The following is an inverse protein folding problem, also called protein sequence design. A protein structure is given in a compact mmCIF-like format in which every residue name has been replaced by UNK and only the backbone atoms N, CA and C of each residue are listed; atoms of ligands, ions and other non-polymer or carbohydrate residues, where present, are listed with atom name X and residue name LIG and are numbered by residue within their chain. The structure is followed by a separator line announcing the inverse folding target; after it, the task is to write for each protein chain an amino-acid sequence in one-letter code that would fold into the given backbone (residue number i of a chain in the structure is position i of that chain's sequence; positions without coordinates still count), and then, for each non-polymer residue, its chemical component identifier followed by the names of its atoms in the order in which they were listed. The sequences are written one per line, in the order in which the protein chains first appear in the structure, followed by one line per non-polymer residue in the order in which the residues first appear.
data_IF_015228819499
#
_entry.id   IF_015228819499
#
_cell.length_a   1.000
_cell.length_b   1.000
_cell.length_c   1.000
_cell.angle_alpha   90.00
_cell.angle_beta   90.00
_cell.angle_gamma   90.00
#
_symmetry.space_group_name_H-M   'P 1'
#
loop_
_entity.id
_entity.type
_entity.pdbx_description
1 polymer ?
#
# COMPACT_ATOMS: atom_id res chain seq x y z
N UNK A 1 -4.46 9.02 6.77
CA UNK A 1 -3.34 8.06 7.42
C UNK A 1 -2.23 8.69 7.90
N UNK A 2 -0.94 8.57 7.95
CA UNK A 2 0.31 8.74 7.93
C UNK A 2 0.45 10.26 8.31
N UNK A 3 -0.30 10.62 9.55
CA UNK A 3 -0.47 12.09 10.01
C UNK A 3 0.87 12.35 10.59
N UNK A 4 1.78 11.33 11.63
CA UNK A 4 2.97 12.02 12.04
C UNK A 4 4.40 12.23 10.71
N UNK A 5 4.29 11.14 10.05
CA UNK A 5 4.67 11.50 8.55
C UNK A 5 4.66 12.70 8.10
N UNK A 6 3.48 13.14 7.86
CA UNK A 6 2.84 13.87 7.10
C UNK A 6 3.48 15.98 8.32
N UNK A 7 2.89 15.73 9.36
CA UNK A 7 3.41 16.23 10.20
C UNK A 7 4.79 16.90 10.53
N UNK A 8 5.91 15.83 10.34
CA UNK A 8 7.08 15.91 10.65
C UNK A 8 7.72 16.31 9.16
N UNK A 9 7.42 16.31 8.20
CA UNK A 9 7.50 16.47 6.76
C UNK A 9 7.33 17.99 6.81
N UNK A 10 5.93 18.31 7.64
CA UNK A 10 5.47 20.12 6.90
C UNK A 10 6.61 20.39 8.00
N UNK A 11 6.66 20.44 9.20
CA UNK A 11 7.90 21.33 10.10
C UNK A 11 9.10 20.84 9.42
N UNK A 12 9.75 20.18 8.96
CA UNK A 12 11.06 20.11 8.49
C UNK A 12 11.02 21.10 7.25
N UNK A 13 9.87 21.00 6.43
CA UNK A 13 9.94 21.93 4.99
C UNK A 13 10.03 23.38 5.54
N UNK A 14 8.85 23.62 6.64
CA UNK A 14 8.55 25.35 7.48
C UNK A 14 9.86 25.60 7.91
N UNK A 15 10.75 24.93 8.30
CA UNK A 15 12.09 25.48 9.38
C UNK A 15 13.34 25.08 8.53
N UNK A 16 13.13 24.84 7.53
CA UNK A 16 14.10 24.48 5.68
C UNK A 16 15.62 23.55 6.71
N UNK A 17 14.46 22.47 7.62
CA UNK A 17 15.54 21.14 7.80
C UNK A 17 15.23 19.94 7.01
N UNK A 18 14.86 20.08 6.48
CA UNK A 18 14.59 19.00 5.46
C UNK A 18 15.84 18.48 5.03
N UNK A 19 16.23 17.09 4.93
CA UNK A 19 17.49 16.69 4.61
C UNK A 19 17.41 16.17 3.15
N UNK A 20 18.36 16.38 2.50
CA UNK A 20 18.67 16.52 1.13
C UNK A 20 18.64 14.80 0.47
N UNK A 21 18.29 14.14 1.33
CA UNK A 21 17.83 12.44 1.13
C UNK A 21 16.93 12.16 1.93
N UNK A 22 16.11 11.34 1.13
CA UNK A 22 14.42 10.66 2.39
C UNK A 22 14.67 9.56 1.50
N UNK A 23 14.40 8.43 2.73
CA UNK A 23 13.72 7.14 1.95
C UNK A 23 12.32 6.62 2.63
N UNK A 24 11.59 6.45 1.74
CA UNK A 24 10.00 6.44 2.27
C UNK A 24 9.79 4.83 1.84
N UNK A 25 10.29 4.11 3.16
CA UNK A 25 9.71 2.89 3.39
C UNK A 25 8.79 2.23 4.23
N UNK A 26 8.43 1.28 3.10
CA UNK A 26 6.82 0.42 3.66
C UNK A 26 5.73 -0.40 2.61
N UNK A 27 5.34 -1.34 3.37
CA UNK A 27 4.34 -2.26 2.37
C UNK A 27 3.95 -1.34 0.45
N UNK A 28 3.89 -2.19 -0.17
CA UNK A 28 3.65 -1.36 -1.09
C UNK A 28 1.67 -1.10 -1.43
N UNK A 29 1.54 0.32 -2.20
CA UNK A 29 -0.43 0.68 -2.09
C UNK A 29 -0.19 1.26 -0.62
N UNK A 30 0.41 1.68 0.15
CA UNK A 30 0.56 2.63 1.66
C UNK A 30 0.77 4.26 1.43
N UNK A 31 0.21 4.68 0.66
CA UNK A 31 0.52 5.79 -0.03
C UNK A 31 1.96 6.72 -0.05
N UNK A 32 3.09 5.95 -0.10
CA UNK A 32 4.50 6.12 0.12
C UNK A 32 4.68 7.48 -1.26
N UNK A 33 3.86 6.95 -2.46
CA UNK A 33 4.72 7.70 -3.60
C UNK A 33 3.57 9.23 -3.34
N UNK A 34 2.11 9.08 -2.97
CA UNK A 34 1.49 10.02 -2.77
C UNK A 34 2.34 10.91 -2.04
N UNK A 35 2.80 10.69 -1.05
CA UNK A 35 3.16 11.59 -0.18
C UNK A 35 4.39 12.06 -0.46
N UNK A 36 5.34 11.00 -1.38
CA UNK A 36 6.71 11.67 -2.29
C UNK A 36 5.86 13.33 -3.02
N UNK A 37 5.49 13.29 -3.58
CA UNK A 37 4.37 14.22 -4.62
C UNK A 37 4.02 15.40 -3.51
N UNK A 38 3.13 14.99 -2.55
CA UNK A 38 2.70 16.30 -1.69
C UNK A 38 4.32 16.64 -1.30
N UNK A 39 5.54 15.87 -0.55
CA UNK A 39 6.14 16.55 -0.46
C UNK A 39 6.83 17.99 -1.26
N UNK A 40 6.93 17.06 -2.63
CA UNK A 40 7.62 17.63 -4.05
C UNK A 40 6.59 19.32 -4.02
N UNK A 41 5.57 19.11 -3.87
CA UNK A 41 4.67 20.15 -3.96
C UNK A 41 4.88 21.12 -3.20
N UNK A 42 4.74 20.60 -1.65
CA UNK A 42 5.10 21.91 -0.61
C UNK A 42 6.17 22.10 -0.57
N UNK A 43 7.46 21.78 -1.23
CA UNK A 43 8.58 22.48 -1.65
C UNK A 43 8.49 23.44 -2.76
N UNK A 44 7.72 23.23 -3.50
CA UNK A 44 7.66 24.48 -4.95
C UNK A 44 6.40 24.82 -4.87
N UNK A 45 5.46 25.10 -3.75
CA UNK A 45 4.31 26.09 -3.53
C UNK A 45 4.51 27.61 -3.74
N UNK A 46 4.08 27.94 -4.66
CA UNK A 46 4.18 29.16 -4.45
C UNK A 46 3.40 30.18 -3.54
N UNK A 47 2.24 29.49 -3.25
CA UNK A 47 1.52 30.04 -2.36
C UNK A 47 1.01 28.81 -1.45
N UNK A 48 1.74 28.41 -0.23
CA UNK A 48 1.99 27.47 0.58
C UNK A 48 0.54 27.82 1.56
N UNK A 49 0.26 26.87 2.00
CA UNK A 49 -0.70 27.21 3.24
C UNK A 49 0.14 27.25 4.76
N UNK A 50 0.24 28.36 5.13
CA UNK A 50 0.89 28.57 6.44
C UNK A 50 -0.24 28.61 7.20
N UNK A 51 -0.69 27.34 8.11
CA UNK A 51 -1.60 27.18 9.04
C UNK A 51 -0.64 27.82 10.73
N UNK A 52 -1.36 28.22 11.26
CA UNK A 52 -1.10 28.14 12.63
C UNK A 52 -2.04 26.97 13.53
N UNK A 53 -1.94 26.17 14.37
CA UNK A 53 -2.21 25.20 14.84
C UNK A 53 -3.07 24.13 14.80
N UNK A 54 -2.36 22.71 13.86
CA UNK A 54 -3.07 21.42 13.70
C UNK A 54 -4.10 21.71 15.02
N UNK A 55 -5.59 21.01 14.95
CA UNK A 55 -6.28 21.13 16.24
C UNK A 55 -5.42 20.05 16.66
N UNK A 56 -5.79 19.67 18.11
CA UNK A 56 -5.23 19.04 18.74
C UNK A 56 -5.63 17.35 18.80
N UNK A 57 -4.62 16.48 17.83
CA UNK A 57 -4.80 15.06 17.32
C UNK A 57 -5.75 14.72 18.81
N UNK A 58 -6.69 14.12 18.99
CA UNK A 58 -7.57 13.43 20.28
C UNK A 58 -6.67 11.93 20.55
N UNK A 59 -5.74 12.41 20.49
CA UNK A 59 -4.06 10.88 21.15
C UNK A 59 -4.09 11.34 22.53
N UNK A 60 -4.22 10.23 23.71
CA UNK A 60 -3.73 11.19 24.89
C UNK A 60 -2.85 10.54 25.49
N UNK A 61 -1.71 11.62 25.30
CA UNK A 61 -0.42 11.76 25.47
C UNK A 61 0.23 12.26 24.59
N UNK A 62 0.29 13.30 24.17
CA UNK A 62 1.20 14.30 22.96
C UNK A 62 0.13 15.93 23.58
N UNK A 63 -0.28 15.59 24.94
CA UNK A 63 -0.38 17.73 25.02
C UNK A 63 0.68 18.46 24.99
N UNK A 64 0.86 19.77 24.39
CA UNK A 64 1.86 20.27 23.92
C UNK A 64 2.50 20.88 25.22
N UNK A 65 3.82 20.43 25.65
CA UNK A 65 4.08 21.61 27.12
C UNK A 65 3.78 22.92 26.86
N UNK A 66 3.53 23.19 28.11
CA UNK A 66 3.03 24.75 27.97
C UNK A 66 4.31 25.62 27.86
N UNK A 67 3.94 26.47 27.03
CA UNK A 67 5.37 27.31 25.90
C UNK A 67 6.15 26.44 24.69
N UNK A 68 5.49 25.79 24.33
CA UNK A 68 6.29 25.31 23.00
C UNK A 68 5.73 25.94 22.07
N UNK A 69 6.47 26.52 21.12
CA UNK A 69 5.94 27.45 19.83
C UNK A 69 4.72 26.72 19.21
N UNK A 70 4.06 27.64 18.61
CA UNK A 70 3.37 27.08 17.78
C UNK A 70 3.76 26.28 16.50
N UNK A 71 2.85 25.38 16.64
CA UNK A 71 3.26 24.23 15.34
C UNK A 71 3.04 24.79 13.71
N UNK A 72 3.76 25.65 13.41
CA UNK A 72 3.69 25.88 12.03
C UNK A 72 3.56 24.46 10.95
N UNK A 73 2.45 24.41 10.78
CA UNK A 73 2.19 24.07 9.17
C UNK A 73 2.17 24.25 7.78
N UNK A 74 3.04 23.60 7.40
CA UNK A 74 3.16 24.16 6.41
C UNK A 74 2.97 22.90 4.72
N UNK A 75 2.08 23.18 3.94
CA UNK A 75 1.36 22.57 2.84
C UNK A 75 1.42 23.39 1.41
N UNK A 76 1.00 22.44 0.31
CA UNK A 76 1.01 22.70 -0.57
C UNK A 76 -0.81 22.95 -0.73
N UNK A 77 -0.36 24.64 -1.21
CA UNK A 77 -2.03 24.43 -2.13
C UNK A 77 -3.15 23.77 -2.97
N UNK A 78 -2.43 23.28 -3.58
CA UNK A 78 -2.59 21.77 -4.25
C UNK A 78 -3.43 22.71 -5.64
N UNK A 79 -3.81 23.91 -5.72
CA UNK A 79 -4.47 24.40 -6.45
C UNK A 79 -3.12 25.86 -7.49
N UNK A 80 -2.10 26.17 -7.19
CA UNK A 80 -0.99 26.84 -7.79
C UNK A 80 -0.38 26.23 -9.28
N UNK A 81 -0.15 27.13 -10.03
CA UNK A 81 0.70 26.43 -11.29
C UNK A 81 1.80 25.65 -11.16
N UNK A 82 2.19 25.53 -9.91
CA UNK A 82 3.38 24.52 -9.35
C UNK A 82 2.82 23.40 -9.20
N UNK A 83 1.95 23.45 -7.91
CA UNK A 83 0.95 22.44 -7.74
C UNK A 83 0.46 21.70 -8.96
N UNK A 84 -0.35 22.10 -9.43
CA UNK A 84 -0.73 21.58 -10.76
C UNK A 84 -0.05 20.81 -11.67
N UNK A 85 1.12 21.57 -12.39
CA UNK A 85 2.04 20.98 -12.74
C UNK A 85 2.69 20.09 -12.34
N UNK A 86 3.28 19.99 -11.15
CA UNK A 86 3.66 18.83 -10.31
C UNK A 86 2.77 17.52 -10.48
N UNK A 87 1.40 17.49 -10.07
CA UNK A 87 0.15 16.65 -10.12
C UNK A 87 0.31 15.74 -11.35
N UNK A 88 0.35 16.25 -12.60
CA UNK A 88 0.55 16.28 -13.69
C UNK A 88 1.64 15.47 -14.14
N UNK A 89 2.98 15.04 -13.85
CA UNK A 89 4.49 14.89 -13.96
C UNK A 89 4.78 16.03 -14.83
N UNK A 90 4.61 17.27 -15.10
CA UNK A 90 4.99 17.75 -16.22
C UNK A 90 5.96 19.34 -15.89
N UNK A 91 6.31 19.32 -14.07
CA UNK A 91 7.18 19.95 -13.64
C UNK A 91 8.69 20.37 -13.95
N UNK A 92 9.25 21.28 -14.47
CA UNK A 92 10.70 20.74 -15.14
C UNK A 92 11.53 20.32 -13.79
N UNK A 93 11.39 21.04 -12.99
CA UNK A 93 12.22 20.97 -11.32
C UNK A 93 11.66 19.58 -10.67
N UNK A 94 10.62 18.87 -10.99
CA UNK A 94 10.48 17.53 -10.55
C UNK A 94 10.50 16.42 -11.26
N UNK A 95 11.73 15.94 -10.96
CA UNK A 95 12.12 15.11 -12.26
C UNK A 95 11.36 13.27 -11.52
N UNK A 96 10.46 12.64 -11.55
CA UNK A 96 9.96 11.42 -11.43
C UNK A 96 10.41 10.12 -12.24
N UNK A 97 11.40 9.31 -11.65
CA UNK A 97 12.11 8.22 -12.09
C UNK A 97 11.19 6.70 -11.79
N UNK A 98 10.40 5.86 -12.74
CA UNK A 98 9.94 4.95 -12.26
C UNK A 98 10.61 3.99 -13.25
N UNK A 99 10.12 2.59 -12.38
CA UNK A 99 10.79 1.09 -13.43
C UNK A 99 9.93 1.00 -14.86
N UNK A 100 10.91 0.45 -15.61
CA UNK A 100 10.37 0.06 -16.80
C UNK A 100 9.52 -1.33 -16.80
N UNK A 101 9.11 -1.63 -18.08
CA UNK A 101 8.40 -2.53 -18.21
C UNK A 101 9.20 -3.90 -17.89
N UNK A 102 10.42 -4.01 -17.44
CA UNK A 102 10.64 -5.11 -17.05
C UNK A 102 10.73 -5.08 -15.25
N UNK A 103 10.41 -3.75 -14.90
CA UNK A 103 10.29 -3.68 -13.30
C UNK A 103 11.70 -3.27 -12.97
N UNK A 104 12.51 -2.82 -13.75
CA UNK A 104 14.00 -2.69 -13.18
C UNK A 104 14.32 -0.90 -13.96
N UNK A 105 15.05 -0.30 -12.84
CA UNK A 105 15.71 0.96 -13.44
C UNK A 105 17.39 1.14 -13.34
N UNK A 106 17.21 1.21 -14.62
CA UNK A 106 18.86 1.03 -15.54
C UNK A 106 19.72 2.24 -14.72
N UNK A 107 20.88 2.29 -14.66
CA UNK A 107 22.17 3.50 -14.51
C UNK A 107 22.02 4.34 -15.47
N UNK A 108 21.46 4.30 -16.93
CA UNK A 108 21.81 4.97 -17.67
C UNK A 108 20.67 6.17 -17.77
N UNK A 109 19.27 5.66 -17.24
CA UNK A 109 18.06 6.80 -16.66
C UNK A 109 18.48 7.45 -15.50
N UNK A 110 19.20 6.52 -14.50
CA UNK A 110 20.11 7.40 -13.23
C UNK A 110 20.59 8.81 -13.73
N UNK A 111 21.66 8.30 -14.54
CA UNK A 111 23.01 9.35 -15.26
C UNK A 111 22.46 10.69 -15.93
N UNK A 112 20.85 10.45 -16.64
CA UNK A 112 20.47 11.39 -17.10
C UNK A 112 19.60 12.29 -16.14
N UNK A 113 19.19 11.52 -15.39
CA UNK A 113 18.30 12.30 -14.66
C UNK A 113 19.24 13.22 -13.17
N UNK A 114 20.88 12.77 -13.00
CA UNK A 114 21.58 13.07 -12.31
C UNK A 114 22.46 14.02 -12.66
N UNK A 115 22.28 14.49 -14.60
CA UNK A 115 23.07 15.52 -15.23
C UNK A 115 22.90 16.56 -15.42
N UNK A 116 21.06 16.33 -14.61
CA UNK A 116 19.79 17.30 -15.10
C UNK A 116 20.23 18.44 -13.52
N UNK A 117 20.69 17.63 -12.65
CA UNK A 117 20.87 18.04 -10.75
C UNK A 117 22.12 18.73 -10.83
N UNK A 118 23.05 18.62 -12.07
CA UNK A 118 23.98 20.02 -11.38
C UNK A 118 23.47 21.15 -11.88
N UNK A 119 22.67 21.40 -12.49
CA UNK A 119 22.08 23.34 -12.52
C UNK A 119 20.75 23.37 -11.39
N UNK A 120 21.09 24.55 -10.83
CA UNK A 120 20.46 25.28 -9.98
C UNK A 120 18.72 25.08 -10.42
N UNK A 121 17.68 24.80 -10.05
CA UNK A 121 16.05 24.82 -10.65
C UNK A 121 15.92 26.17 -11.69
N UNK A 122 15.38 25.53 -12.08
CA UNK A 122 14.89 27.13 -13.48
C UNK A 122 13.44 27.61 -12.95
N UNK A 123 12.31 26.85 -12.29
CA UNK A 123 11.19 27.66 -11.81
C UNK A 123 10.98 27.33 -10.71
N UNK A 124 11.24 26.56 -10.37
CA UNK A 124 10.82 26.04 -8.45
C UNK A 124 11.96 26.53 -7.74
N UNK A 125 11.89 26.51 -6.57
CA UNK A 125 12.68 26.39 -5.20
C UNK A 125 13.50 25.72 -4.72
N UNK A 126 13.44 24.29 -5.16
CA UNK A 126 13.91 23.11 -5.17
C UNK A 126 13.75 22.17 -6.92
N UNK A 127 14.89 21.89 -7.07
CA UNK A 127 14.63 20.22 -7.52
C UNK A 127 14.69 19.09 -6.80
N UNK A 128 13.54 18.15 -7.15
CA UNK A 128 13.52 17.34 -6.73
C UNK A 128 13.29 15.76 -7.39
N UNK A 129 14.40 14.93 -6.97
CA UNK A 129 14.23 13.42 -7.74
C UNK A 129 13.92 13.07 -7.14
N UNK A 130 12.51 12.04 -7.63
CA UNK A 130 11.39 11.17 -7.08
C UNK A 130 12.03 9.76 -7.80
N UNK A 131 12.20 8.76 -6.80
CA UNK A 131 12.28 7.34 -7.43
C UNK A 131 11.27 6.69 -7.07
N UNK A 132 10.46 6.13 -7.53
CA UNK A 132 9.26 5.42 -7.37
C UNK A 132 9.81 4.14 -7.70
N UNK A 133 10.04 3.00 -6.25
CA UNK A 133 10.06 1.79 -6.21
C UNK A 133 11.64 1.40 -6.28
N UNK A 134 12.57 2.01 -5.16
CA UNK A 134 13.87 2.20 -5.72
C UNK A 134 14.09 0.76 -5.52
N UNK A 135 13.84 -0.35 -4.69
CA UNK A 135 14.29 -1.55 -4.91
C UNK A 135 13.97 -2.34 -6.43
N UNK A 136 13.44 -1.57 -7.77
CA UNK A 136 14.03 -1.84 -8.76
C UNK A 136 14.93 -1.09 -9.34
N UNK A 137 15.91 -0.64 -8.65
CA UNK A 137 17.30 -0.05 -9.31
C UNK A 137 18.43 -1.03 -9.11
N UNK A 138 19.15 -1.20 -10.72
CA UNK A 138 19.82 -2.48 -10.77
C UNK A 138 20.96 -1.66 -9.77
N UNK A 139 22.30 -2.74 -9.48
CA UNK A 139 23.34 -2.21 -8.65
C UNK A 139 24.26 -1.53 -9.44
N UNK A 140 24.35 -1.59 -10.39
CA UNK A 140 25.08 0.02 -11.03
C UNK A 140 24.47 1.26 -10.81
N UNK A 141 23.06 1.11 -10.87
CA UNK A 141 22.20 2.48 -10.82
C UNK A 141 22.23 2.77 -9.37
N UNK A 142 22.37 1.82 -8.54
CA UNK A 142 22.41 2.86 -7.03
C UNK A 142 24.03 2.54 -6.90
N UNK A 143 25.09 2.61 -7.62
CA UNK A 143 25.87 2.73 -7.39
C UNK A 143 26.48 4.08 -7.87
N UNK A 144 25.93 4.79 -9.03
CA UNK A 144 25.48 6.31 -9.65
C UNK A 144 24.65 7.04 -8.78
N UNK A 145 24.15 6.57 -8.09
CA UNK A 145 23.72 7.83 -7.02
C UNK A 145 24.53 8.60 -6.09
N UNK A 146 25.19 7.25 -5.54
CA UNK A 146 26.13 7.62 -4.07
C UNK A 146 26.98 9.29 -4.12
N UNK A 147 27.44 9.04 -5.22
CA UNK A 147 28.08 11.00 -5.38
C UNK A 147 27.39 11.70 -4.69
N UNK A 148 26.12 11.93 -5.27
CA UNK A 148 24.98 12.82 -5.68
C UNK A 148 24.30 12.42 -4.24
N UNK A 149 24.18 11.40 -3.30
CA UNK A 149 23.68 11.08 -2.36
C UNK A 149 24.70 11.48 -1.26
N UNK A 150 25.74 11.69 -1.31
CA UNK A 150 27.27 12.05 -0.60
C UNK A 150 27.28 13.92 -0.24
N UNK A 151 26.87 14.11 -1.47
CA UNK A 151 27.03 15.66 -1.83
C UNK A 151 26.18 16.53 -3.03
N UNK A 152 25.14 16.30 -2.37
CA UNK A 152 23.49 16.43 -2.70
C UNK A 152 23.73 17.74 -3.69
N UNK A 153 23.51 18.49 -4.63
CA UNK A 153 23.60 19.74 -5.39
C UNK A 153 22.88 20.03 -4.69
N UNK A 154 23.23 21.61 -4.90
CA UNK A 154 22.66 23.17 -3.96
C UNK A 154 21.06 22.84 -4.38
N UNK A 155 20.18 22.81 -3.52
CA UNK A 155 18.57 22.76 -3.38
C UNK A 155 18.25 21.83 -4.38
N UNK A 156 18.52 20.67 -4.23
CA UNK A 156 18.15 19.24 -4.70
C UNK A 156 17.95 18.04 -3.79
N UNK A 157 16.37 18.20 -3.90
CA UNK A 157 16.24 17.16 -2.67
C UNK A 157 15.90 15.50 -3.21
N UNK A 158 16.35 14.14 -3.23
CA UNK A 158 15.58 13.07 -3.39
C UNK A 158 15.14 12.72 -2.26
N UNK A 159 14.16 11.67 -2.69
CA UNK A 159 13.08 10.96 -2.54
C UNK A 159 12.95 9.78 -2.98
N UNK A 160 12.99 8.96 -2.37
CA UNK A 160 13.22 7.19 -2.57
C UNK A 160 11.79 6.62 -1.58
N UNK A 161 11.25 5.60 -2.65
CA UNK A 161 10.31 5.32 -1.78
C UNK A 161 10.27 3.76 -2.16
N UNK A 162 10.29 2.86 -1.22
CA UNK A 162 10.99 1.73 -1.82
C UNK A 162 9.51 0.46 -0.78
N UNK A 163 9.68 -0.82 -1.20
CA UNK A 163 8.44 -1.24 -0.42
C UNK A 163 9.69 -2.43 0.34
N UNK A 164 11.02 -2.81 -0.25
CA UNK A 164 11.68 -3.67 0.42
C UNK A 164 13.49 -2.83 0.77
N UNK A 165 12.77 -2.21 2.08
CA UNK A 165 14.45 -1.47 2.01
C UNK A 165 15.53 -2.14 2.25
N UNK A 166 15.67 -3.65 2.26
CA UNK A 166 16.73 -4.71 2.49
C UNK A 166 17.54 -4.84 0.58
N UNK A 167 16.47 -4.55 -0.20
CA UNK A 167 17.53 -4.87 -1.36
C UNK A 167 18.14 -3.64 -1.75
N UNK A 168 18.03 -2.65 -1.14
CA UNK A 168 18.69 -1.14 -1.45
C UNK A 168 20.19 -1.82 -0.48
N UNK A 169 21.53 -1.20 -1.46
CA UNK A 169 22.44 -0.88 -0.76
C UNK A 169 23.11 -0.67 0.54
N UNK A 170 23.56 -0.94 1.87
CA UNK A 170 23.95 -0.32 2.72
C UNK A 170 24.11 0.98 2.84
N UNK A 171 25.34 1.39 1.53
CA UNK A 171 25.56 2.99 1.29
C UNK A 171 24.99 3.56 1.12
N UNK A 172 23.49 3.62 0.09
CA UNK A 172 22.47 4.40 -0.31
C UNK A 172 21.37 4.46 1.01
N UNK A 173 20.83 3.40 2.24
CA UNK A 173 20.46 4.07 3.31
C UNK A 173 21.00 4.66 4.11
N UNK A 174 22.32 4.13 4.59
CA UNK A 174 23.10 4.86 5.42
C UNK A 174 23.26 6.55 5.39
N UNK A 175 22.92 7.08 4.12
CA UNK A 175 22.93 8.34 3.21
C UNK A 175 21.11 9.20 3.13
N UNK A 176 20.46 8.16 3.69
CA UNK A 176 18.79 8.29 3.49
C UNK A 176 18.36 8.60 5.09
N UNK A 177 17.94 9.62 5.06
CA UNK A 177 16.85 9.81 6.66
C UNK A 177 15.46 8.52 5.77
N UNK A 178 15.59 7.65 6.72
CA UNK A 178 14.31 6.70 6.54
C UNK A 178 12.85 7.08 7.48
N UNK A 179 12.17 7.35 6.48
CA UNK A 179 10.64 7.49 7.31
C UNK A 179 9.61 6.13 6.68
N UNK A 180 9.38 5.63 8.03
CA UNK A 180 8.49 4.11 7.67
C UNK A 180 7.50 4.29 7.89
N UNK A 181 6.45 4.28 6.66
CA UNK A 181 4.92 4.36 6.56
C UNK A 181 4.57 2.74 6.99
N UNK A 182 3.83 3.11 7.94
CA UNK A 182 2.79 1.45 8.43
C UNK A 182 1.64 1.13 7.58
N UNK A 183 1.56 -0.03 8.07
CA UNK A 183 -0.10 0.08 7.58
C UNK A 183 -1.29 0.70 7.72
N UNK A 184 -1.94 1.08 7.29
CA UNK A 184 -3.33 1.97 7.84
C UNK A 184 -4.41 0.79 8.53
N UNK A 185 -5.23 1.37 8.92
CA UNK A 185 -6.28 0.93 9.79
C UNK A 185 -7.34 0.80 8.76
N UNK A 186 -8.07 -0.55 8.98
CA UNK A 186 -9.40 -0.39 7.68
C UNK A 186 -10.02 0.95 7.63
N UNK A 187 -10.62 1.47 8.97
CA UNK A 187 -11.12 2.30 8.66
C UNK A 187 -10.47 3.70 8.45
N UNK A 188 -9.26 4.25 8.67
CA UNK A 188 -8.26 4.69 7.31
C UNK A 188 -8.63 4.47 6.07
N UNK A 189 -7.96 2.92 5.87
CA UNK A 189 -8.38 2.90 4.15
C UNK A 189 -10.03 3.23 3.99
N UNK A 190 -10.73 2.72 4.44
CA UNK A 190 -12.41 3.37 4.22
C UNK A 190 -12.43 4.53 3.83
N UNK A 191 -12.13 5.95 5.06
CA UNK A 191 -12.03 6.93 4.65
C UNK A 191 -11.48 7.57 3.70
N UNK A 192 -10.14 7.06 3.45
CA UNK A 192 -9.39 7.39 2.44
C UNK A 192 -10.32 7.16 0.46
N UNK A 193 -10.63 6.13 0.62
CA UNK A 193 -11.90 5.72 -0.46
C UNK A 193 -12.98 6.38 -0.62
N UNK A 194 -13.86 6.91 0.23
CA UNK A 194 -14.58 7.30 0.60
C UNK A 194 -14.69 8.51 -0.09
N UNK A 195 -13.93 9.43 1.09
CA UNK A 195 -13.50 10.84 0.76
C UNK A 195 -12.63 10.80 -1.12
N UNK A 196 -11.27 10.67 -1.25
CA UNK A 196 -10.84 10.51 -2.28
C UNK A 196 -11.25 10.17 -3.68
N UNK A 197 -11.94 8.81 -3.42
CA UNK A 197 -12.44 7.53 -4.66
C UNK A 197 -13.95 7.65 -4.80
N UNK A 198 -14.56 8.18 -4.24
CA UNK A 198 -16.20 8.21 -4.10
C UNK A 198 -16.82 7.17 -4.05
N UNK A 199 -16.04 6.26 -3.13
CA UNK A 199 -16.92 4.87 -3.44
C UNK A 199 -18.00 5.29 -2.30
N UNK A 200 -18.98 4.23 -2.37
CA UNK A 200 -19.94 3.97 -1.37
C UNK A 200 -19.39 3.37 0.11
N UNK A 201 -20.15 3.67 1.07
CA UNK A 201 -19.36 3.71 2.18
C UNK A 201 -19.46 2.13 2.67
N UNK A 202 -20.17 1.32 2.23
CA UNK A 202 -21.09 -0.08 2.59
C UNK A 202 -18.95 -0.86 1.99
N UNK A 203 -18.86 -0.37 0.09
CA UNK A 203 -17.89 -1.05 -0.43
C UNK A 203 -16.72 -0.58 -0.16
N UNK A 204 -16.52 0.45 0.32
CA UNK A 204 -15.28 1.10 0.97
C UNK A 204 -14.85 0.84 2.09
N UNK A 205 -15.84 -0.07 3.11
CA UNK A 205 -15.47 -0.80 4.05
C UNK A 205 -15.27 -2.20 3.78
N UNK A 206 -15.72 -2.54 2.75
CA UNK A 206 -15.42 -4.11 2.41
C UNK A 206 -13.95 -4.48 1.73
N UNK A 207 -13.81 -3.11 0.89
CA UNK A 207 -12.65 -3.38 0.25
C UNK A 207 -11.65 -3.18 1.65
N UNK A 208 -11.76 -1.78 2.46
CA UNK A 208 -10.78 -2.00 3.39
C UNK A 208 -10.52 -2.79 4.28
N UNK A 209 -11.20 -3.52 4.50
CA UNK A 209 -11.29 -5.01 5.23
C UNK A 209 -10.32 -6.25 4.70
N UNK A 210 -10.15 -6.16 3.78
CA UNK A 210 -9.31 -6.86 2.16
C UNK A 210 -8.01 -6.59 1.82
N UNK A 211 -8.01 -5.20 2.19
CA UNK A 211 -7.21 -4.58 1.82
C UNK A 211 -5.42 -4.37 2.62
N UNK A 212 -5.56 -5.28 3.92
CA UNK A 212 -4.23 -5.02 4.57
C UNK A 212 -3.82 -3.69 5.08
N UNK A 213 -4.74 -2.67 5.21
CA UNK A 213 -4.07 -1.44 5.61
C UNK A 213 -3.68 -0.74 4.28
N UNK A 214 -4.08 -1.27 2.54
CA UNK A 214 -3.53 -0.81 1.50
C UNK A 214 -4.22 0.22 0.62
N UNK A 215 -4.32 1.39 0.65
CA UNK A 215 -5.38 1.77 -0.43
C UNK A 215 -5.49 1.19 -1.47
N UNK A 216 -3.76 1.15 -2.12
CA UNK A 216 -3.52 0.92 -3.25
C UNK A 216 -4.28 -0.35 -3.76
N UNK A 217 -4.24 -1.39 -2.78
CA UNK A 217 -4.41 -2.75 -2.67
C UNK A 217 -6.23 -2.69 -2.69
N UNK A 218 -6.81 -2.11 -1.88
CA UNK A 218 -8.27 -1.44 -2.45
C UNK A 218 -8.74 -0.84 -3.36
N UNK A 219 -8.14 -0.01 -4.37
CA UNK A 219 -8.63 0.58 -5.18
C UNK A 219 -7.97 -0.60 -5.93
N UNK A 220 -7.61 -1.39 -6.64
CA UNK A 220 -6.94 -2.67 -7.20
C UNK A 220 -8.62 -3.25 -6.98
N UNK A 221 -8.97 -4.14 -6.16
CA UNK A 221 -9.67 -5.26 -5.57
C UNK A 221 -11.39 -3.93 -6.13
N UNK A 222 -11.72 -2.69 -5.70
CA UNK A 222 -13.16 -2.12 -6.82
C UNK A 222 -12.95 -2.47 -7.98
N UNK A 223 -11.48 -2.44 -8.93
CA UNK A 223 -11.64 -2.97 -9.94
C UNK A 223 -11.97 -4.41 -10.78
N UNK A 224 -12.15 -4.88 -9.93
CA UNK A 224 -12.65 -6.50 -9.54
C UNK A 224 -13.82 -6.69 -9.20
N UNK A 225 -14.79 -7.95 -9.78
CA UNK A 225 -16.19 -8.10 -9.70
C UNK A 225 -16.20 -8.87 -8.22
N UNK A 226 -15.90 -8.08 -7.28
CA UNK A 226 -15.55 -8.45 -6.33
C UNK A 226 -16.88 -9.87 -5.48
N UNK A 227 -18.10 -9.08 -6.22
CA UNK A 227 -19.37 -10.35 -6.21
C UNK A 227 -19.18 -11.49 -6.17
N UNK A 228 -18.83 -11.94 -7.55
CA UNK A 228 -18.30 -13.21 -7.89
C UNK A 228 -17.32 -13.92 -7.31
N UNK A 229 -16.40 -12.99 -7.06
CA UNK A 229 -14.90 -13.59 -6.26
C UNK A 229 -15.17 -14.29 -4.93
N UNK A 230 -16.27 -13.59 -4.06
CA UNK A 230 -16.80 -13.76 -2.97
C UNK A 230 -17.67 -14.83 -2.62
N UNK A 231 -18.83 -15.20 -3.79
CA UNK A 231 -19.32 -16.38 -4.29
C UNK A 231 -18.50 -17.38 -4.61
N UNK A 232 -17.11 -17.51 -4.93
CA UNK A 232 -15.91 -18.33 -5.14
C UNK A 232 -15.16 -18.86 -3.39
N UNK A 233 -15.07 -17.62 -3.04
CA UNK A 233 -14.44 -17.90 -2.02
C UNK A 233 -15.52 -18.68 -0.55
N UNK A 234 -16.70 -17.94 -0.76
CA UNK A 234 -17.68 -18.91 -0.41
C UNK A 234 -18.37 -20.43 -0.44
N UNK A 235 -18.21 -20.70 -2.20
CA UNK A 235 -18.24 -22.22 -2.64
C UNK A 235 -17.06 -22.75 -2.00
N UNK A 236 -15.86 -22.68 -1.94
CA UNK A 236 -14.73 -23.23 -1.39
C UNK A 236 -14.63 -23.80 0.02
N UNK A 237 -15.45 -22.91 0.50
CA UNK A 237 -15.11 -23.39 2.29
C UNK A 237 -16.71 -24.26 2.73
N UNK A 238 -17.48 -23.96 1.93
CA UNK A 238 -19.06 -24.84 1.83
C UNK A 238 -18.60 -25.84 1.64
N UNK A 239 -17.95 -26.43 0.56
CA UNK A 239 -17.68 -27.84 -0.73
C UNK A 239 -16.54 -28.39 0.30
N UNK A 240 -15.43 -27.32 1.09
CA UNK A 240 -14.31 -28.19 1.74
C UNK A 240 -15.32 -28.48 3.28
N UNK A 241 -15.99 -27.95 3.53
CA UNK A 241 -16.91 -28.56 4.97
C UNK A 241 -17.67 -29.52 4.57
N UNK A 242 -18.04 -29.74 3.21
CA UNK A 242 -18.97 -30.93 2.94
C UNK A 242 -18.47 -32.64 2.45
N UNK A 243 -17.37 -31.94 1.79
CA UNK A 243 -16.68 -33.26 0.95
C UNK A 243 -15.59 -33.51 1.96
N UNK A 244 -15.58 -35.19 2.35
CA UNK A 244 -14.85 -35.39 2.98
C UNK A 244 -13.54 -36.25 2.10
N UNK A 245 -13.64 -36.42 0.76
CA UNK A 245 -13.08 -37.27 0.07
C UNK A 245 -12.22 -35.98 -0.95
N UNK A 246 -11.26 -36.46 -1.22
CA UNK A 246 -9.86 -35.93 -1.98
C UNK A 246 -10.21 -35.50 -3.02
N UNK A 247 -10.94 -36.55 -3.35
CA UNK A 247 -11.64 -36.44 -5.46
C UNK A 247 -12.38 -35.71 -5.11
N UNK A 248 -13.20 -35.23 -4.68
CA UNK A 248 -14.14 -34.13 -4.50
C UNK A 248 -13.88 -32.88 -4.01
N UNK A 249 -12.85 -32.65 -2.98
CA UNK A 249 -11.75 -31.45 -3.13
C UNK A 249 -11.30 -30.89 -4.15
N UNK A 250 -10.35 -31.79 -5.14
CA UNK A 250 -9.71 -31.41 -6.07
C UNK A 250 -10.60 -30.84 -7.07
N UNK A 251 -12.21 -30.97 -7.14
CA UNK A 251 -12.57 -31.09 -8.11
C UNK A 251 -13.38 -29.62 -8.12
N UNK A 252 -13.94 -28.77 -6.63
CA UNK A 252 -13.64 -27.44 -6.09
C UNK A 252 -12.12 -26.61 -6.19
N UNK A 253 -11.06 -27.48 -6.26
CA UNK A 253 -9.94 -26.33 -6.77
C UNK A 253 -10.10 -26.31 -7.87
N UNK A 254 -10.58 -26.88 -8.66
CA UNK A 254 -10.54 -26.95 -10.76
C UNK A 254 -11.23 -25.78 -10.51
N UNK A 255 -12.49 -25.71 -10.16
CA UNK A 255 -13.63 -24.97 -10.14
C UNK A 255 -12.95 -23.56 -9.83
N UNK A 256 -12.29 -23.22 -8.84
CA UNK A 256 -11.70 -22.05 -8.04
C UNK A 256 -10.87 -21.53 -9.27
N UNK A 257 -10.08 -21.97 -9.81
CA UNK A 257 -9.03 -21.75 -10.69
C UNK A 257 -9.56 -21.59 -12.36
N UNK A 258 -10.51 -22.33 -12.55
CA UNK A 258 -11.44 -21.99 -13.99
C UNK A 258 -12.56 -20.87 -13.54
N UNK A 259 -12.18 -19.62 -14.24
CA UNK A 259 -12.59 -18.42 -14.29
C UNK A 259 -13.88 -18.91 -15.73
N UNK A 260 -14.14 -20.19 -15.57
CA UNK A 260 -15.52 -20.29 -16.94
C UNK A 260 -14.63 -21.27 -17.84
N UNK A 261 -15.54 -21.53 -19.25
CA UNK A 261 -15.91 -23.08 -19.64
C UNK A 261 -13.79 -22.86 -20.54
N UNK A 262 -13.01 -22.04 -20.68
CA UNK A 262 -12.21 -21.90 -21.37
C UNK A 262 -10.77 -21.12 -20.61
N UNK A 263 -10.94 -20.40 -19.66
CA UNK A 263 -9.67 -19.46 -19.32
C UNK A 263 -9.65 -20.10 -17.94
N UNK A 264 -8.11 -20.22 -17.76
CA UNK A 264 -7.94 -19.73 -16.29
C UNK A 264 -7.74 -18.08 -15.73
N UNK A 265 -8.33 -18.24 -14.25
CA UNK A 265 -8.57 -17.23 -13.39
C UNK A 265 -7.07 -16.17 -13.87
N UNK A 266 -7.15 -14.98 -13.40
CA UNK A 266 -5.51 -14.44 -13.27
C UNK A 266 -5.48 -14.40 -11.53
N UNK A 267 -4.06 -15.01 -11.65
CA UNK A 267 -3.38 -14.77 -10.24
C UNK A 267 -3.88 -13.52 -9.77
N UNK A 268 -4.30 -12.63 -9.70
CA UNK A 268 -4.98 -11.30 -9.27
C UNK A 268 -5.94 -11.77 -8.53
N UNK A 269 -6.77 -12.14 -9.47
CA UNK A 269 -8.29 -12.62 -8.75
C UNK A 269 -7.99 -14.25 -7.79
N UNK A 270 -7.49 -15.12 -8.07
CA UNK A 270 -6.87 -16.05 -6.79
C UNK A 270 -6.62 -15.33 -5.79
N UNK A 271 -5.42 -14.35 -5.75
CA UNK A 271 -5.18 -13.83 -4.04
C UNK A 271 -6.31 -13.03 -3.33
N UNK A 272 -7.17 -12.69 -4.36
CA UNK A 272 -8.29 -11.49 -4.17
C UNK A 272 -9.53 -13.12 -3.25
N UNK A 273 -9.83 -14.16 -3.93
CA UNK A 273 -10.26 -15.56 -3.33
C UNK A 273 -9.58 -15.91 -2.01
N UNK A 274 -8.34 -15.60 -2.14
CA UNK A 274 -8.09 -16.34 -1.05
C UNK A 274 -7.91 -15.13 0.46
N UNK A 275 -7.76 -13.87 -0.22
CA UNK A 275 -7.96 -12.52 1.30
C UNK A 275 -9.08 -12.82 1.34
N UNK A 276 -10.35 -12.96 0.43
CA UNK A 276 -11.94 -13.50 0.93
C UNK A 276 -12.00 -14.28 1.92
N UNK A 277 -11.61 -15.73 1.34
CA UNK A 277 -11.50 -16.46 2.04
C UNK A 277 -10.43 -16.60 3.75
N UNK A 278 -9.85 -16.00 3.56
CA UNK A 278 -9.20 -15.75 5.03
C UNK A 278 -9.88 -15.01 6.00
N UNK A 279 -10.54 -13.66 5.38
CA UNK A 279 -11.48 -12.77 5.73
C UNK A 279 -12.85 -14.01 6.52
N UNK A 280 -13.53 -14.63 5.69
CA UNK A 280 -14.65 -15.35 5.90
C UNK A 280 -14.66 -16.35 7.51
N UNK A 281 -12.96 -16.72 7.76
CA UNK A 281 -12.90 -17.79 8.51
C UNK A 281 -12.57 -16.66 9.85
N UNK A 282 -12.10 -15.63 9.72
CA UNK A 282 -12.27 -14.58 11.11
C UNK A 282 -13.52 -14.54 11.20
N UNK A 283 -14.35 -14.03 10.29
CA UNK A 283 -15.73 -13.53 10.55
C UNK A 283 -16.47 -14.61 11.25
N UNK A 284 -16.11 -15.91 10.57
CA UNK A 284 -16.74 -17.02 11.54
C UNK A 284 -16.08 -17.52 12.97
N UNK A 285 -14.85 -17.23 13.39
CA UNK A 285 -14.69 -17.00 14.30
C UNK A 285 -15.14 -16.18 14.92
N UNK A 286 -15.27 -14.79 14.94
CA UNK A 286 -16.17 -13.79 15.40
C UNK A 286 -17.94 -14.64 15.58
N UNK A 287 -18.65 -14.61 14.83
CA UNK A 287 -19.40 -15.05 15.34
C UNK A 287 -19.55 -16.12 15.97
N UNK A 288 -18.12 -17.38 16.52
CA UNK A 288 -18.41 -18.32 17.00
C UNK A 288 -18.07 -18.02 18.91
N UNK A 289 -17.40 -16.50 19.09
CA UNK A 289 -17.41 -16.25 19.88
C UNK A 289 -18.57 -14.89 20.23
N UNK A 290 -19.53 -14.84 19.62
CA UNK A 290 -20.94 -14.09 19.87
C UNK A 290 -20.57 -12.73 19.99
N UNK A 291 -19.45 -12.46 18.55
CA UNK A 291 -19.68 -11.16 17.89
C UNK A 291 -20.87 -9.98 17.49
N UNK A 292 -20.72 -8.71 17.29
CA UNK A 292 -21.65 -8.15 16.51
C UNK A 292 -21.74 -8.13 15.05
N UNK A 293 -22.71 -8.20 14.61
CA UNK A 293 -22.70 -8.40 13.10
C UNK A 293 -22.00 -7.32 12.57
N UNK A 294 -22.13 -6.53 13.12
CA UNK A 294 -21.26 -4.85 12.79
C UNK A 294 -19.59 -5.07 12.76
N UNK A 295 -19.42 -5.70 12.95
CA UNK A 295 -18.01 -6.15 13.34
C UNK A 295 -17.00 -6.90 11.79
N UNK A 296 -18.81 -7.66 11.78
CA UNK A 296 -18.24 -8.52 10.35
C UNK A 296 -17.54 -7.60 9.00
N UNK A 297 -16.66 -8.42 8.38
CA UNK A 297 -15.91 -8.01 7.61
C UNK A 297 -16.82 -8.17 6.31
N UNK A 298 -17.67 -8.96 6.04
CA UNK A 298 -18.78 -9.66 5.08
C UNK A 298 -20.14 -9.90 6.20
N UNK A 299 -20.46 -8.91 6.08
CA UNK A 299 -22.12 -9.05 6.78
C UNK A 299 -22.88 -9.59 5.59
N UNK A 300 -22.59 -9.36 4.22
CA UNK A 300 -23.67 -9.94 3.27
C UNK A 300 -23.89 -11.36 3.04
N UNK A 301 -22.95 -12.27 3.52
CA UNK A 301 -22.89 -13.54 3.70
C UNK A 301 -22.68 -14.16 4.81
N UNK A 302 -23.49 -13.51 6.42
CA UNK A 302 -23.15 -13.61 7.67
C UNK A 302 -24.15 -14.55 7.78
N UNK A 303 -25.38 -15.17 7.43
CA UNK A 303 -26.16 -16.11 7.62
C UNK A 303 -25.51 -17.86 6.91
N UNK A 304 -24.46 -17.78 6.15
CA UNK A 304 -24.47 -18.82 5.62
C UNK A 304 -22.63 -18.73 6.37
N UNK A 305 -22.05 -17.97 6.65
CA UNK A 305 -20.79 -18.28 7.35
C UNK A 305 -21.15 -18.75 8.82
N UNK A 306 -22.46 -18.67 9.31
CA UNK A 306 -22.88 -18.97 10.96
C UNK A 306 -23.34 -20.15 10.68
N UNK A 307 -23.96 -20.74 9.80
CA UNK A 307 -23.94 -22.02 9.40
C UNK A 307 -22.62 -23.08 9.48
N UNK A 308 -22.12 -22.35 8.73
CA UNK A 308 -20.07 -23.12 8.51
C UNK A 308 -19.74 -22.72 10.10
N UNK A 309 -19.47 -21.66 10.90
CA UNK A 309 -18.97 -21.52 11.83
C UNK A 309 -18.55 -22.89 12.71
N UNK A 310 -19.19 -23.32 12.59
CA UNK A 310 -19.28 -24.83 13.66
C UNK A 310 -18.54 -25.99 13.32
N UNK A 311 -18.68 -26.21 11.77
CA UNK A 311 -17.02 -26.91 11.64
C UNK A 311 -16.08 -26.14 11.63
N UNK A 312 -16.18 -24.72 11.06
CA UNK A 312 -14.58 -24.21 11.43
C UNK A 312 -14.44 -23.48 12.64
N UNK A 313 -14.16 -24.36 13.53
CA UNK A 313 -13.83 -23.81 15.16
C UNK A 313 -12.78 -24.40 16.28
N UNK A 314 -12.03 -23.69 16.68
CA UNK A 314 -10.91 -24.21 17.55
C UNK A 314 -10.15 -24.12 16.55
N UNK A 315 -8.97 -25.31 16.94
CA UNK A 315 -7.64 -25.98 16.23
C UNK A 315 -7.86 -26.05 13.86
N UNK A 316 -9.39 -26.63 13.86
CA UNK A 316 -9.43 -26.40 12.67
C UNK A 316 -9.90 -25.08 12.06
N UNK A 317 -9.96 -24.09 12.50
CA UNK A 317 -10.10 -22.47 12.17
C UNK A 317 -8.51 -22.23 12.02
N UNK A 318 -7.90 -22.09 12.92
CA UNK A 318 -6.57 -22.10 13.42
C UNK A 318 -5.39 -22.73 12.12
N UNK A 319 -5.97 -24.15 11.54
CA UNK A 319 -5.04 -24.51 10.70
C UNK A 319 -5.67 -24.11 9.04
N UNK A 320 -6.78 -23.88 8.80
CA UNK A 320 -7.37 -23.78 7.97
C UNK A 320 -7.07 -21.43 7.46
N UNK A 321 -7.11 -20.95 8.58
CA UNK A 321 -6.27 -19.73 8.31
C UNK A 321 -5.11 -20.16 7.81
N UNK A 322 -3.97 -20.69 8.74
CA UNK A 322 -2.86 -21.17 8.35
C UNK A 322 -2.54 -21.74 6.95
N UNK A 323 -3.26 -22.06 6.63
CA UNK A 323 -2.96 -23.24 5.16
C UNK A 323 -3.46 -21.90 4.12
N UNK A 324 -4.66 -21.16 4.43
CA UNK A 324 -5.02 -20.04 3.42
C UNK A 324 -3.51 -18.48 3.35
N UNK A 325 -3.09 -18.22 4.53
CA UNK A 325 -2.12 -17.85 4.43
C UNK A 325 -0.54 -18.26 3.65
N UNK A 326 -0.61 -19.72 3.92
CA UNK A 326 0.85 -20.30 2.83
C UNK A 326 0.05 -20.16 1.56
N UNK A 327 -1.10 -20.02 1.28
CA UNK A 327 -1.07 -20.12 0.01
C UNK A 327 -0.78 -18.80 -0.67
N UNK A 328 -1.35 -17.57 -0.05
CA UNK A 328 -1.04 -16.44 -0.08
C UNK A 328 0.23 -16.04 -0.38
N UNK A 329 1.19 -16.74 0.18
CA UNK A 329 2.63 -16.64 0.55
C UNK A 329 3.44 -16.71 -0.67
N UNK A 330 2.96 -18.73 -1.20
CA UNK A 330 2.93 -19.37 -2.51
C UNK A 330 2.84 -18.88 -3.62
N UNK A 331 1.89 -17.70 -3.75
CA UNK A 331 1.45 -16.72 -4.89
C UNK A 331 2.31 -15.83 -4.80
N UNK A 332 2.62 -14.88 -3.95
CA UNK A 332 3.46 -14.13 -3.83
C UNK A 332 4.68 -13.91 -4.59
N UNK A 333 5.24 -15.68 -4.29
CA UNK A 333 6.63 -16.26 -4.74
C UNK A 333 6.43 -16.86 -5.88
N UNK A 334 5.53 -16.57 -6.92
CA UNK A 334 5.08 -17.03 -7.80
C UNK A 334 5.45 -18.44 -8.42
N UNK A 335 5.15 -19.24 -7.28
CA UNK A 335 4.28 -21.04 -7.20
C UNK A 335 2.78 -20.80 -8.54
N UNK A 336 2.39 -21.82 -8.95
CA UNK A 336 1.94 -21.92 -9.58
C UNK A 336 -0.11 -21.85 -9.16
N UNK A 337 -1.15 -21.38 -9.94
CA UNK A 337 -1.59 -21.01 -9.69
C UNK A 337 -3.14 -22.15 -9.24
N UNK A 338 -3.04 -23.50 -10.25
CA UNK A 338 -3.19 -24.57 -9.90
C UNK A 338 -2.83 -25.62 -8.73
N UNK A 339 -1.45 -25.33 -8.49
CA UNK A 339 -1.22 -26.66 -7.43
C UNK A 339 -1.41 -25.52 -6.30
N UNK A 340 -1.33 -24.18 -6.28
CA UNK A 340 -1.44 -23.90 -4.34
C UNK A 340 -2.64 -23.75 -4.76
N UNK A 341 -4.22 -24.17 -5.46
CA UNK A 341 -5.44 -24.02 -4.79
C UNK A 341 -5.68 -25.63 -4.78
N UNK A 342 -5.06 -27.11 -5.64
CA UNK A 342 -5.32 -27.80 -5.51
C UNK A 342 -4.43 -28.51 -3.80
N UNK A 343 -3.44 -27.73 -3.65
CA UNK A 343 -2.76 -28.03 -2.73
C UNK A 343 -3.73 -27.28 -1.10
N UNK A 344 -3.92 -25.83 -1.26
CA UNK A 344 -5.48 -25.39 -0.13
C UNK A 344 -6.26 -26.42 0.15
N UNK A 345 -7.16 -26.77 -1.10
CA UNK A 345 -8.63 -27.65 -0.66
C UNK A 345 -8.34 -28.89 0.07
N UNK A 346 -6.94 -29.53 -0.18
CA UNK A 346 -6.84 -30.69 0.76
C UNK A 346 -6.36 -30.44 2.07
N UNK A 347 -6.14 -29.18 2.22
CA UNK A 347 -5.87 -28.71 3.81
C UNK A 347 -7.08 -27.92 4.17
N UNK A 348 -8.40 -27.35 3.75
CA UNK A 348 -9.09 -26.73 4.33
C UNK A 348 -10.19 -28.15 4.62
#
# INVERSE_FOLDING_TARGET
GHHRISALLSRAIARETLPPTLLFAGPSGIGKWRAALATAEALNCVEPLVGGESEPSDEPGLAAAPGAPPRLCYDACGACRACDRIARGVHVDVVAVEPDEKASIKIDVVRDVLSRTAYRPFEGRRRVVLIREADALERPAQNALLKSLEEPPPATVFILTTAVPGSLLATVRSRSMTLRFGRLTSAEVAAVLTRDHEQGEAEARAMAALADGSVGQALALGATDLATLRETALLLLQETARQSDVQARLQVAAAVVGGGPKKERPRTDLAVILRLTSSMLRDMEALNSGADLRVLANPIVADELGALAGFFAGDRARDAFGAVDRALFALERNAGTKVVTEWLATQL
#
